data_IF_024454254259
#
_entry.id   IF_024454254259
#
_cell.length_a   1.000
_cell.length_b   1.000
_cell.length_c   1.000
_cell.angle_alpha   90.00
_cell.angle_beta   90.00
_cell.angle_gamma   90.00
#
_symmetry.space_group_name_H-M   'P 1'
#
loop_
_entity.id
_entity.type
_entity.pdbx_description
1 polymer ?
#
# COMPACT_ATOMS: atom_id res chain seq x y z
N UNK A 1 3.15 -5.86 -29.97
CA UNK A 1 2.80 -5.07 -29.65
C UNK A 1 1.33 -4.86 -28.94
N UNK A 2 1.33 -4.60 -27.72
CA UNK A 2 0.09 -4.91 -27.13
C UNK A 2 -0.10 -3.55 -26.84
N UNK A 3 -0.66 -2.63 -27.15
CA UNK A 3 -1.18 -1.15 -26.98
C UNK A 3 -2.00 -1.13 -25.87
N UNK A 4 -1.69 -1.64 -24.58
CA UNK A 4 -2.30 -0.76 -23.65
C UNK A 4 -1.56 0.20 -23.20
N UNK A 5 -2.83 0.85 -22.42
CA UNK A 5 -3.07 2.33 -22.23
C UNK A 5 -1.51 2.09 -21.20
N UNK A 6 -0.35 3.23 -20.71
CA UNK A 6 0.21 2.75 -19.86
C UNK A 6 -0.18 2.74 -17.83
N UNK A 7 -1.48 3.47 -17.97
CA UNK A 7 -2.60 3.23 -17.04
C UNK A 7 -2.45 2.29 -16.39
N UNK A 8 -3.15 1.18 -17.49
CA UNK A 8 -2.76 -0.32 -16.92
C UNK A 8 -1.81 -1.22 -16.57
N UNK A 9 -0.26 -0.71 -17.43
CA UNK A 9 0.54 -1.44 -17.01
C UNK A 9 1.19 -0.54 -15.13
N UNK A 10 0.55 0.58 -14.77
CA UNK A 10 0.76 1.03 -13.46
C UNK A 10 -0.10 0.51 -12.65
N UNK A 11 -1.71 -0.31 -12.96
CA UNK A 11 -2.36 -1.11 -11.98
C UNK A 11 -1.47 -2.28 -11.95
N UNK A 12 -1.26 -3.06 -12.68
CA UNK A 12 -0.23 -4.05 -12.58
C UNK A 12 0.69 -4.69 -11.78
N UNK A 13 1.59 -3.57 -12.17
CA UNK A 13 2.55 -3.40 -10.81
C UNK A 13 2.30 -3.34 -10.15
N UNK A 14 1.48 -2.11 -9.86
CA UNK A 14 1.36 -1.88 -8.09
C UNK A 14 0.51 -3.29 -7.41
N UNK A 15 -0.94 -4.04 -8.18
CA UNK A 15 -0.56 -5.25 -7.75
C UNK A 15 0.11 -6.29 -7.46
N UNK A 16 1.33 -6.43 -8.47
CA UNK A 16 2.05 -7.09 -8.38
C UNK A 16 3.38 -7.44 -7.28
N UNK A 17 3.70 -6.01 -7.18
CA UNK A 17 4.50 -5.75 -6.15
C UNK A 17 3.28 -5.46 -4.76
N UNK A 18 2.26 -4.93 -4.77
CA UNK A 18 1.34 -5.41 -3.31
C UNK A 18 1.09 -6.52 -3.23
N UNK A 19 1.08 -7.42 -4.15
CA UNK A 19 0.53 -9.17 -3.72
C UNK A 19 2.31 -9.37 -3.26
N UNK A 20 3.21 -9.31 -3.41
CA UNK A 20 4.37 -9.79 -3.15
C UNK A 20 4.47 -9.41 -1.30
N UNK A 21 4.19 -8.39 -1.32
CA UNK A 21 3.93 -7.87 0.04
C UNK A 21 3.09 -8.50 0.82
N UNK A 22 2.35 -8.41 0.32
CA UNK A 22 1.12 -9.34 0.84
C UNK A 22 1.19 -10.61 1.08
N UNK A 23 2.03 -11.50 0.27
CA UNK A 23 2.48 -12.89 0.01
C UNK A 23 3.50 -12.89 1.76
N UNK A 24 4.77 -11.49 1.44
CA UNK A 24 5.09 -11.58 2.87
C UNK A 24 4.59 -11.55 4.16
N UNK A 25 3.43 -10.52 4.22
CA UNK A 25 2.49 -10.38 5.46
C UNK A 25 1.75 -11.49 5.98
N UNK A 26 1.57 -12.55 4.72
CA UNK A 26 0.53 -13.82 4.93
C UNK A 26 1.66 -14.64 5.54
N UNK A 27 2.90 -14.86 5.38
CA UNK A 27 3.94 -15.85 5.92
C UNK A 27 4.57 -15.22 6.81
N UNK A 28 4.82 -13.68 7.21
CA UNK A 28 4.97 -13.11 8.68
C UNK A 28 4.17 -12.96 9.76
N UNK A 29 2.96 -13.03 9.39
CA UNK A 29 1.91 -12.93 10.26
C UNK A 29 1.46 -13.94 11.55
N UNK A 30 1.45 -13.77 12.82
CA UNK A 30 1.74 -14.29 13.83
C UNK A 30 0.54 -15.60 13.61
N UNK A 31 0.44 -16.44 14.09
CA UNK A 31 -0.35 -17.23 14.52
C UNK A 31 -1.25 -16.80 16.24
N UNK A 32 -2.19 -16.00 15.95
CA UNK A 32 -2.81 -15.37 16.89
C UNK A 32 -3.88 -16.02 17.67
N UNK A 33 -4.09 -18.15 17.16
CA UNK A 33 -4.71 -18.88 18.41
C UNK A 33 -6.28 -18.45 17.69
N UNK A 34 -6.42 -17.73 16.85
CA UNK A 34 -7.41 -16.93 17.08
C UNK A 34 -8.42 -18.36 15.98
N UNK A 35 -9.71 -18.83 15.63
CA UNK A 35 -10.15 -19.53 15.06
C UNK A 35 -10.38 -18.91 13.33
N UNK A 36 -10.66 -17.45 13.18
CA UNK A 36 -10.17 -16.61 12.04
C UNK A 36 -8.71 -16.47 11.73
N UNK A 37 -7.44 -17.20 11.61
CA UNK A 37 -6.09 -16.44 11.65
C UNK A 37 -5.85 -16.67 10.04
N UNK A 38 -6.66 -17.80 9.84
CA UNK A 38 -6.30 -17.78 8.17
C UNK A 38 -7.17 -17.10 7.09
N UNK A 39 -8.30 -16.29 7.86
CA UNK A 39 -8.95 -15.43 7.30
C UNK A 39 -8.26 -14.53 7.19
N UNK A 40 -7.75 -13.79 8.80
CA UNK A 40 -7.08 -12.65 8.59
C UNK A 40 -5.59 -12.72 7.77
N UNK A 41 -4.85 -13.52 7.37
CA UNK A 41 -3.71 -13.49 6.69
C UNK A 41 -4.25 -13.56 5.12
N UNK A 42 -5.55 -14.17 4.68
CA UNK A 42 -5.71 -13.54 3.23
C UNK A 42 -6.42 -12.08 3.14
N UNK A 43 -7.41 -11.80 4.65
CA UNK A 43 -7.55 -10.22 4.30
C UNK A 43 -6.29 -9.39 4.19
N UNK A 44 -5.07 -9.45 4.76
CA UNK A 44 -4.13 -8.76 4.60
C UNK A 44 -3.60 -8.96 3.04
N UNK A 45 -3.73 -10.28 2.72
CA UNK A 45 -2.95 -10.52 1.22
C UNK A 45 -3.78 -9.86 0.58
N UNK A 46 -5.08 -9.92 0.34
CA UNK A 46 -5.96 -9.05 -0.29
C UNK A 46 -5.83 -7.81 -0.48
N UNK A 47 -5.52 -7.26 1.29
CA UNK A 47 -5.87 -5.92 1.14
C UNK A 47 -4.23 -5.02 0.51
N UNK A 48 -3.45 -5.69 0.33
CA UNK A 48 -2.10 -4.86 0.18
C UNK A 48 -2.17 -5.56 -1.65
N UNK A 49 -2.57 -6.15 -2.35
CA UNK A 49 -3.02 -6.23 -3.59
C UNK A 49 -3.52 -4.72 -3.68
N UNK A 50 -4.82 -4.75 -3.23
CA UNK A 50 -6.04 -3.58 -3.74
C UNK A 50 -5.06 -1.91 -3.33
N UNK A 51 -4.35 -2.09 -2.07
CA UNK A 51 -3.70 -0.94 -1.72
C UNK A 51 -2.44 -0.84 -2.93
N UNK A 52 -1.99 -1.33 -3.39
CA UNK A 52 -1.11 -1.06 -4.55
C UNK A 52 -1.37 -0.65 -5.90
N UNK A 53 -2.72 -1.90 -6.27
CA UNK A 53 -3.45 -1.12 -7.41
C UNK A 53 -4.16 0.44 -7.01
N UNK A 54 -4.79 0.56 -6.10
CA UNK A 54 -5.06 2.11 -5.72
C UNK A 54 -3.81 3.36 -6.33
N UNK A 55 -2.56 3.09 -5.52
CA UNK A 55 -1.71 3.63 -5.78
C UNK A 55 -1.13 3.77 -7.30
N UNK A 56 -1.25 2.73 -7.77
CA UNK A 56 -0.97 2.49 -9.45
C UNK A 56 -2.16 3.50 -10.28
N UNK A 57 -3.27 3.41 -9.68
CA UNK A 57 -4.53 4.56 -10.46
C UNK A 57 -4.53 6.20 -9.91
N UNK A 58 -4.18 5.93 -9.11
CA UNK A 58 -3.99 7.43 -8.28
C UNK A 58 -2.60 8.33 -9.17
N UNK A 59 -2.18 7.22 -10.09
CA UNK A 59 -1.12 7.63 -10.78
C UNK A 59 -1.03 8.50 -11.66
N UNK A 60 -2.16 8.68 -12.02
CA UNK A 60 -2.78 9.47 -13.10
C UNK A 60 -3.15 10.79 -12.62
N UNK A 61 -2.93 11.30 -11.67
CA UNK A 61 -2.98 12.76 -11.12
C UNK A 61 -1.66 12.91 -10.90
N UNK A 62 -1.52 14.02 -11.63
CA UNK A 62 -0.47 15.02 -11.76
C UNK A 62 -0.16 16.38 -11.24
N UNK A 63 -1.54 16.73 -10.78
CA UNK A 63 -2.21 18.05 -9.78
C UNK A 63 -2.89 17.23 -8.88
N UNK A 64 -2.49 18.42 -7.91
CA UNK A 64 -3.49 18.29 -7.16
C UNK A 64 -5.43 19.10 -7.70
N UNK A 65 -6.54 18.00 -7.77
CA UNK A 65 -7.56 18.45 -8.23
C UNK A 65 -8.75 19.27 -7.93
N UNK A 66 -8.13 20.05 -7.17
CA UNK A 66 -8.91 21.53 -6.17
C UNK A 66 -7.44 22.86 -6.51
N UNK A 67 -6.29 22.36 -5.76
CA UNK A 67 -5.32 23.34 -5.97
C UNK A 67 -4.37 23.59 -7.02
N UNK A 68 -5.14 22.67 -8.09
CA UNK A 68 -3.85 23.02 -9.34
C UNK A 68 -2.17 22.69 -9.54
N UNK A 69 -2.01 22.80 -7.47
CA UNK A 69 -0.41 22.61 -7.68
C UNK A 69 -0.21 21.18 -8.03
N UNK A 70 0.86 21.24 -8.72
CA UNK A 70 1.93 19.80 -9.00
C UNK A 70 2.33 19.04 -8.33
N UNK A 71 1.63 17.98 -8.00
CA UNK A 71 2.29 16.80 -7.24
C UNK A 71 2.86 15.56 -7.76
N UNK A 72 4.11 15.56 -7.23
CA UNK A 72 5.07 14.23 -7.62
C UNK A 72 4.83 12.98 -6.99
N UNK A 73 5.27 12.48 -7.98
CA UNK A 73 5.11 10.65 -7.21
C UNK A 73 5.53 10.41 -5.89
N UNK A 74 6.59 11.11 -5.35
CA UNK A 74 7.35 10.81 -4.43
C UNK A 74 6.33 11.31 -3.21
N UNK A 75 5.94 12.65 -3.41
CA UNK A 75 4.88 12.60 -2.34
C UNK A 75 3.31 12.19 -1.81
N UNK A 76 2.67 12.01 -3.52
CA UNK A 76 1.65 11.87 -3.91
C UNK A 76 0.99 10.36 -3.08
N UNK A 77 2.35 9.18 -3.65
CA UNK A 77 2.26 7.39 -3.75
C UNK A 77 2.16 7.81 -2.41
N UNK A 78 3.50 8.11 -1.63
CA UNK A 78 3.40 7.72 -0.41
C UNK A 78 2.40 8.21 0.93
N UNK A 79 1.32 9.30 0.26
CA UNK A 79 0.66 10.08 1.09
C UNK A 79 -0.60 9.30 0.90
N UNK A 80 -0.79 8.77 0.11
CA UNK A 80 -1.69 7.98 -0.03
C UNK A 80 -1.80 6.24 0.24
N UNK A 81 -0.44 6.15 0.58
CA UNK A 81 -0.23 4.82 1.21
C UNK A 81 -0.57 4.58 2.83
N UNK A 82 0.37 6.48 3.20
CA UNK A 82 -0.25 6.55 4.70
C UNK A 82 -1.60 6.50 5.05
N UNK A 83 -1.93 7.63 3.72
CA UNK A 83 -3.52 7.30 4.16
C UNK A 83 -4.31 6.12 4.31
N UNK A 84 -4.24 5.09 3.64
CA UNK A 84 -5.09 3.82 3.26
C UNK A 84 -4.65 3.43 4.61
N UNK A 85 -3.16 3.17 5.24
CA UNK A 85 -2.83 1.77 6.36
C UNK A 85 -3.27 3.30 7.50
N UNK A 86 -3.54 4.33 7.77
CA UNK A 86 -3.95 5.01 8.73
C UNK A 86 -5.33 4.19 8.95
N UNK A 87 -6.16 4.22 7.70
CA UNK A 87 -7.83 3.74 7.71
C UNK A 87 -7.64 2.21 8.35
N UNK A 88 -6.75 2.01 7.93
CA UNK A 88 -6.51 0.18 8.41
C UNK A 88 -6.25 0.45 9.66
N UNK A 89 -5.42 1.37 10.20
CA UNK A 89 -4.66 1.38 11.87
C UNK A 89 -5.97 1.51 12.60
N UNK A 90 -6.64 2.45 12.26
CA UNK A 90 -8.01 2.97 13.06
C UNK A 90 -8.70 2.26 13.32
N UNK A 91 -9.49 1.32 12.22
CA UNK A 91 -10.16 0.48 12.30
C UNK A 91 -9.78 -0.94 12.81
N UNK A 92 -8.90 -1.56 12.51
CA UNK A 92 -8.14 -2.63 13.15
C UNK A 92 -6.99 -2.10 14.29
N UNK A 93 -7.39 -1.37 14.96
CA UNK A 93 -5.82 -1.00 16.05
C UNK A 93 -5.98 -1.85 16.97
N UNK A 94 -6.54 -2.82 17.73
CA UNK A 94 -6.67 -3.73 18.92
C UNK A 94 -5.84 -4.87 18.25
N UNK A 95 -6.04 -5.66 16.80
CA UNK A 95 -5.72 -6.78 15.94
C UNK A 95 -4.30 -6.17 15.86
N UNK A 96 -4.30 -5.30 14.94
CA UNK A 96 -2.35 -4.95 15.19
C UNK A 96 -1.94 -4.39 16.40
N UNK A 97 -2.23 -3.84 17.22
CA UNK A 97 -1.44 -4.20 18.53
C UNK A 97 -1.08 -5.45 19.28
N UNK A 98 -2.31 -6.32 19.12
CA UNK A 98 -2.21 -7.93 19.52
C UNK A 98 -0.84 -8.00 18.76
N UNK A 99 -0.77 -7.99 17.33
CA UNK A 99 -0.11 -8.75 16.15
C UNK A 99 1.44 -8.37 17.07
N UNK A 100 1.81 -6.45 16.78
CA UNK A 100 3.36 -6.00 17.81
C UNK A 100 3.57 -6.57 18.91
N UNK A 101 2.38 -6.71 19.98
CA UNK A 101 2.87 -7.49 21.14
C UNK A 101 3.41 -9.15 20.88
N UNK A 102 2.79 -9.83 20.05
CA UNK A 102 3.65 -10.96 19.61
C UNK A 102 5.11 -10.89 19.46
N UNK A 103 5.33 -9.86 19.10
CA UNK A 103 6.95 -9.69 18.37
C UNK A 103 7.82 -8.84 19.06
N UNK A 104 7.25 -7.64 19.45
CA UNK A 104 7.82 -6.52 20.34
C UNK A 104 7.61 -6.92 21.93
N UNK A 105 8.65 -6.94 22.98
CA UNK A 105 8.14 -6.87 24.50
C UNK A 105 7.57 -5.75 24.95
N UNK A 106 6.62 -6.01 26.09
CA UNK A 106 5.94 -4.65 26.91
C UNK A 106 6.84 -3.56 27.04
N UNK A 107 5.72 -2.55 26.44
CA UNK A 107 6.37 -1.69 26.70
C UNK A 107 7.02 -0.48 26.04
N UNK A 108 7.36 -1.20 24.70
CA UNK A 108 8.45 -1.02 23.17
C UNK A 108 7.81 0.15 22.84
N UNK A 109 8.07 1.14 22.45
CA UNK A 109 7.58 1.57 21.18
C UNK A 109 7.30 0.89 19.89
N UNK A 110 8.28 0.08 19.64
CA UNK A 110 6.98 -0.84 18.43
C UNK A 110 6.07 -1.04 18.45
N UNK A 111 5.57 -1.47 19.98
CA UNK A 111 4.54 -2.22 20.02
C UNK A 111 3.20 -0.69 19.09
N UNK A 112 3.22 0.62 18.89
CA UNK A 112 2.20 1.45 18.77
C UNK A 112 1.79 1.01 17.06
N UNK A 113 0.64 0.44 16.92
CA UNK A 113 0.20 0.53 15.28
C UNK A 113 0.20 1.54 14.62
N UNK A 114 0.76 2.38 14.92
CA UNK A 114 0.79 3.75 13.90
C UNK A 114 1.99 3.26 12.95
N UNK A 115 2.84 2.39 13.32
CA UNK A 115 3.91 2.26 12.53
C UNK A 115 3.22 1.61 11.55
N UNK A 116 2.35 1.14 11.63
CA UNK A 116 1.95 0.58 10.18
C UNK A 116 1.27 1.72 9.00
N UNK A 117 1.23 2.81 9.59
CA UNK A 117 1.00 4.25 8.93
C UNK A 117 2.41 4.54 8.09
N UNK A 118 3.24 4.28 9.02
CA UNK A 118 4.71 4.88 8.47
C UNK A 118 4.83 3.51 6.80
N UNK A 119 4.81 2.26 7.13
CA UNK A 119 4.86 0.93 6.29
C UNK A 119 4.73 1.64 5.22
N UNK A 120 3.32 1.70 5.20
CA UNK A 120 1.93 2.44 4.01
C UNK A 120 2.49 3.55 3.51
N UNK A 121 3.23 4.60 3.91
CA UNK A 121 4.13 5.74 3.49
C UNK A 121 5.37 5.17 2.53
N UNK A 122 6.00 4.22 3.49
CA UNK A 122 6.91 3.58 2.42
C UNK A 122 6.74 2.25 1.49
N UNK A 123 5.87 1.62 1.68
CA UNK A 123 5.32 0.58 0.57
C UNK A 123 5.01 1.77 -0.64
N UNK A 124 4.11 2.82 -0.34
CA UNK A 124 3.40 3.93 -1.39
C UNK A 124 4.39 4.02 -2.10
N UNK A 125 5.60 4.37 -1.47
CA UNK A 125 6.65 5.00 -2.30
C UNK A 125 7.49 4.32 -2.97
N UNK A 126 7.85 3.18 -2.73
CA UNK A 126 8.27 1.76 -3.28
C UNK A 126 7.52 1.53 -5.04
N UNK A 127 5.98 1.55 -4.67
CA UNK A 127 5.22 1.03 -5.77
C UNK A 127 4.84 2.55 -6.62
N UNK A 128 4.92 3.67 -5.75
CA UNK A 128 4.78 4.69 -6.39
C UNK A 128 6.18 5.10 -7.63
N UNK A 129 7.51 4.29 -6.99
CA UNK A 129 8.51 4.34 -7.88
C UNK A 129 8.56 3.75 -9.07
N UNK A 130 8.67 2.59 -8.62
CA UNK A 130 8.31 1.50 -10.36
C UNK A 130 6.86 1.56 -10.77
N UNK A 131 6.30 2.00 -10.56
CA UNK A 131 4.97 2.03 -11.25
C UNK A 131 5.21 3.35 -12.20
N UNK A 132 5.42 4.38 -11.80
CA UNK A 132 6.31 6.05 -12.58
C UNK A 132 7.47 5.04 -13.61
N UNK A 133 8.16 4.77 -12.93
CA UNK A 133 9.74 4.26 -14.05
C UNK A 133 9.11 3.74 -15.02
N UNK A 134 7.69 2.45 -14.94
CA UNK A 134 7.68 1.48 -15.94
C UNK A 134 6.46 2.47 -16.34
N UNK A 135 5.14 2.89 -15.63
CA UNK A 135 4.31 2.96 -16.46
C UNK A 135 3.79 5.00 -16.56
N UNK A 136 4.97 5.44 -16.83
CA UNK A 136 4.98 7.21 -17.02
C UNK A 136 4.22 8.14 -15.45
N UNK A 137 3.85 9.30 -15.76
CA UNK A 137 3.01 10.30 -15.01
C UNK A 137 2.02 11.25 -15.22
N UNK A 138 1.11 11.32 -15.03
CA UNK A 138 -0.02 11.98 -15.47
C UNK A 138 -0.92 11.88 -17.02
N UNK A 139 -0.27 12.79 -18.15
CA UNK A 139 -0.66 12.97 -19.38
C UNK A 139 -0.19 11.75 -20.31
N UNK A 140 0.99 11.23 -19.98
CA UNK A 140 1.83 10.20 -20.03
C UNK A 140 1.06 8.53 -19.97
N UNK A 141 0.51 8.56 -18.93
CA UNK A 141 -0.27 7.58 -18.71
C UNK A 141 -1.95 7.35 -19.70
N UNK A 142 -1.95 8.40 -20.41
CA UNK A 142 -3.15 8.05 -20.92
C UNK A 142 -2.75 7.73 -22.80
N UNK A 143 -1.75 7.83 -22.62
CA UNK A 143 -1.27 8.07 -24.72
C UNK A 143 -0.15 6.77 -24.52
N UNK A 144 -0.26 5.64 -25.48
CA UNK A 144 0.04 4.66 -26.03
C UNK A 144 1.74 4.75 -26.19
#
# INVERSE_FOLDING_TARGET
>A
MTDHPKIVTRIIIGKLIGAAFGAGAFFLLPDLGQENSLMLKWGFFFWYITFGAIIGIMGIFDHHPVLRIPMPWWLRAPAIGAWLNLVLTLITYDLLQRILASYFPEGSALQSPFWFVLEGAVLGLIIGYVATRFGGEGYQTVTS
#
